data_IF_140702903744
#
_entry.id   IF_140702903744
#
_cell.length_a   1.000
_cell.length_b   1.000
_cell.length_c   1.000
_cell.angle_alpha   90.00
_cell.angle_beta   90.00
_cell.angle_gamma   90.00
#
_symmetry.space_group_name_H-M   'P 1'
#
loop_
_entity.id
_entity.type
_entity.pdbx_description
1 polymer ?
#
# COMPACT_ATOMS: atom_id res chain seq x y z
N UNK A 1 -11.07 0.25 21.15
CA UNK A 1 -10.40 0.71 19.69
C UNK A 1 -10.21 1.92 19.28
N UNK A 2 -8.32 1.76 19.51
CA UNK A 2 -8.09 3.23 18.79
C UNK A 2 -7.49 3.06 17.34
N UNK A 3 -6.92 4.21 16.70
CA UNK A 3 -6.57 3.91 15.56
C UNK A 3 -5.27 5.26 15.75
N UNK A 4 -4.04 5.08 14.99
CA UNK A 4 -2.85 6.09 14.68
C UNK A 4 -3.63 7.27 14.36
N UNK A 5 -4.29 7.59 13.20
CA UNK A 5 -4.85 8.58 13.01
C UNK A 5 -5.94 8.52 12.22
N UNK A 6 -6.64 9.52 11.58
CA UNK A 6 -7.94 9.41 10.93
C UNK A 6 -7.60 8.93 9.38
N UNK A 7 -6.84 7.94 8.72
CA UNK A 7 -6.54 7.46 7.77
C UNK A 7 -6.54 5.60 7.82
N UNK A 8 -6.56 5.54 8.89
CA UNK A 8 -6.28 4.35 9.52
C UNK A 8 -7.37 3.51 10.13
N UNK A 9 -8.20 4.84 10.69
CA UNK A 9 -9.69 4.32 11.05
C UNK A 9 -10.42 4.46 9.59
N UNK A 10 -10.52 5.43 8.67
CA UNK A 10 -11.07 5.24 7.28
C UNK A 10 -10.88 3.80 6.79
N UNK A 11 -9.52 3.57 6.42
CA UNK A 11 -8.99 1.94 6.15
C UNK A 11 -9.99 0.92 7.39
N UNK A 12 -10.13 1.10 8.32
CA UNK A 12 -10.76 -0.08 9.11
C UNK A 12 -12.61 -0.36 8.73
N UNK A 13 -12.45 1.48 9.13
CA UNK A 13 -14.22 1.37 7.80
C UNK A 13 -14.36 0.89 6.21
N UNK A 14 -13.31 1.06 5.90
CA UNK A 14 -13.19 0.52 4.34
C UNK A 14 -13.39 -0.73 4.42
N UNK A 15 -12.60 -1.47 5.03
CA UNK A 15 -12.14 -3.10 5.06
C UNK A 15 -13.47 -3.88 5.71
N UNK A 16 -14.49 -2.84 6.79
CA UNK A 16 -15.42 -3.65 7.65
C UNK A 16 -16.64 -3.31 6.61
N UNK A 17 -16.70 -2.57 6.15
CA UNK A 17 -18.06 -2.42 4.65
C UNK A 17 -17.82 -3.10 3.86
N UNK A 18 -17.03 -3.42 3.29
CA UNK A 18 -16.31 -4.29 1.91
C UNK A 18 -16.57 -5.88 1.95
N UNK A 19 -15.89 -6.18 3.47
CA UNK A 19 -15.72 -8.05 4.16
C UNK A 19 -17.54 -7.87 4.34
N UNK A 20 -17.97 -7.23 4.97
CA UNK A 20 -19.43 -7.37 5.73
C UNK A 20 -20.81 -7.32 4.34
N UNK A 21 -19.95 -6.61 3.21
CA UNK A 21 -20.95 -6.08 1.83
C UNK A 21 -21.85 -5.28 2.45
N UNK A 22 -21.49 -4.11 2.91
CA UNK A 22 -22.48 -3.21 3.62
C UNK A 22 -22.54 -1.79 3.12
N UNK A 23 -23.51 -1.13 3.37
CA UNK A 23 -23.18 0.10 2.54
C UNK A 23 -22.84 1.33 3.60
N UNK A 24 -21.66 1.50 4.55
CA UNK A 24 -21.43 2.29 4.89
C UNK A 24 -21.08 3.56 4.79
N UNK A 25 -21.24 4.38 4.87
CA UNK A 25 -20.99 6.20 4.44
C UNK A 25 -20.05 6.76 5.99
N UNK A 26 -19.38 7.68 5.64
CA UNK A 26 -18.64 8.39 6.49
C UNK A 26 -19.35 9.96 5.89
N UNK A 27 -20.77 9.83 7.39
CA UNK A 27 -21.65 11.37 6.81
C UNK A 27 -20.85 12.30 7.98
N UNK A 28 -19.95 12.57 8.22
CA UNK A 28 -19.54 13.80 8.92
C UNK A 28 -17.89 13.38 9.09
N UNK A 29 -16.73 14.00 8.54
CA UNK A 29 -15.22 13.70 8.87
C UNK A 29 -14.63 15.16 9.02
N UNK A 30 -14.14 15.32 10.31
CA UNK A 30 -13.18 16.64 10.93
C UNK A 30 -12.23 16.46 11.51
N UNK A 31 -11.07 17.23 11.98
CA UNK A 31 -10.49 16.95 12.65
C UNK A 31 -10.36 16.58 13.70
N UNK A 32 -11.55 16.82 15.08
CA UNK A 32 -11.78 16.23 15.85
C UNK A 32 -13.17 15.04 15.88
N UNK A 33 -13.43 14.57 14.78
CA UNK A 33 -14.30 13.47 14.90
C UNK A 33 -14.55 12.61 13.58
N UNK A 34 -14.86 11.54 13.24
CA UNK A 34 -15.65 10.98 12.39
C UNK A 34 -16.64 9.94 12.79
N UNK A 35 -17.72 10.28 12.05
CA UNK A 35 -19.06 9.73 12.05
C UNK A 35 -19.42 9.38 10.83
N UNK A 36 -19.79 7.52 11.12
CA UNK A 36 -20.41 6.30 9.84
C UNK A 36 -21.27 6.01 10.33
N UNK A 37 -22.15 6.04 9.21
CA UNK A 37 -23.73 5.46 9.14
C UNK A 37 -23.60 4.71 8.06
N UNK A 38 -24.46 3.39 8.72
CA UNK A 38 -25.17 2.56 7.37
C UNK A 38 -26.03 3.38 6.89
N UNK A 39 -26.99 2.65 5.21
CA UNK A 39 -28.30 3.95 4.78
C UNK A 39 -29.33 3.46 6.01
N UNK A 40 -30.50 4.63 5.46
CA UNK A 40 -31.28 4.58 5.93
C UNK A 40 -32.12 3.65 6.94
N UNK A 41 -32.60 3.97 8.13
CA UNK A 41 -33.47 2.85 8.56
C UNK A 41 -32.64 1.64 9.02
N UNK A 42 -30.67 1.63 9.11
CA UNK A 42 -30.09 0.98 9.61
C UNK A 42 -29.30 1.20 10.66
N UNK A 43 -29.74 0.57 11.91
CA UNK A 43 -29.52 0.67 13.00
C UNK A 43 -27.96 0.80 13.30
N UNK A 44 -27.05 0.40 12.25
CA UNK A 44 -25.26 0.84 12.56
C UNK A 44 -24.91 2.02 12.15
N UNK A 45 -24.53 2.30 13.73
CA UNK A 45 -23.29 3.78 14.01
C UNK A 45 -22.21 3.68 14.13
N UNK A 46 -21.30 4.46 14.01
CA UNK A 46 -19.76 4.41 14.23
C UNK A 46 -19.43 6.31 14.75
N UNK A 47 -19.11 6.31 15.90
CA UNK A 47 -18.52 7.56 16.30
C UNK A 47 -17.18 7.77 16.67
N UNK A 48 -16.39 8.15 16.56
CA UNK A 48 -14.84 8.30 16.38
C UNK A 48 -14.74 9.63 16.87
N UNK A 49 -13.47 10.23 18.20
CA UNK A 49 -13.07 11.53 18.60
C UNK A 49 -11.67 11.56 18.36
N UNK A 50 -11.00 12.37 18.58
CA UNK A 50 -9.49 12.09 18.69
C UNK A 50 -9.40 11.58 19.90
N UNK A 51 -8.49 11.28 20.46
CA UNK A 51 -7.97 10.72 21.17
C UNK A 51 -7.62 11.55 22.81
N UNK A 52 -7.85 11.69 23.78
CA UNK A 52 -7.54 12.67 24.92
C UNK A 52 -5.99 12.10 25.24
N UNK A 53 -5.43 11.06 24.96
CA UNK A 53 -4.12 10.85 25.59
C UNK A 53 -2.91 10.87 24.65
N UNK A 54 -3.72 10.84 23.47
CA UNK A 54 -2.97 10.71 22.21
C UNK A 54 -3.04 11.41 20.88
N UNK A 55 -2.25 11.35 19.66
CA UNK A 55 -2.48 12.04 18.44
C UNK A 55 -4.00 11.12 17.66
N UNK A 56 -3.87 10.13 18.06
CA UNK A 56 -5.16 9.02 17.55
C UNK A 56 -6.49 9.12 17.31
N UNK A 57 -7.06 8.62 16.88
CA UNK A 57 -9.01 8.45 17.15
C UNK A 57 -9.31 7.15 17.80
N UNK A 58 -10.26 7.20 18.86
CA UNK A 58 -10.78 6.71 19.21
C UNK A 58 -12.36 6.47 19.15
N UNK A 59 -12.88 5.32 18.93
CA UNK A 59 -14.09 4.91 18.71
C UNK A 59 -14.69 4.73 19.96
N UNK A 60 -15.65 6.17 20.15
CA UNK A 60 -16.33 5.94 21.54
C UNK A 60 -18.02 5.52 21.30
N UNK A 61 -18.53 5.39 19.86
CA UNK A 61 -19.76 4.68 20.03
C UNK A 61 -19.80 3.77 18.53
N UNK A 62 -20.29 2.45 19.09
CA UNK A 62 -20.11 1.58 17.66
C UNK A 62 -21.26 0.82 18.29
N UNK A 63 -22.09 0.63 17.26
CA UNK A 63 -23.46 0.00 17.11
C UNK A 63 -23.05 -0.78 15.81
N UNK A 64 -22.89 -2.39 15.89
CA UNK A 64 -22.50 -3.50 15.07
C UNK A 64 -24.06 -4.02 14.39
N UNK A 65 -25.14 -3.79 15.00
CA UNK A 65 -26.59 -4.18 13.98
C UNK A 65 -26.30 -3.82 12.85
N UNK A 66 -26.57 -4.52 11.88
CA UNK A 66 -27.17 -4.22 10.37
C UNK A 66 -28.36 -4.57 9.99
N UNK A 67 -29.22 -4.04 9.76
CA UNK A 67 -30.88 -4.31 9.21
C UNK A 67 -30.97 -3.79 7.71
N UNK A 68 -29.93 -3.96 7.05
CA UNK A 68 -29.25 -3.38 5.26
C UNK A 68 -29.72 -4.65 4.61
N UNK A 69 -29.68 -4.76 3.38
CA UNK A 69 -29.57 -6.03 2.62
C UNK A 69 -28.16 -5.99 2.35
N UNK A 70 -27.41 -7.08 1.84
CA UNK A 70 -25.79 -6.98 1.42
C UNK A 70 -25.94 -6.25 -0.36
N UNK A 71 -25.03 -5.58 0.02
CA UNK A 71 -24.37 -4.82 -1.38
C UNK A 71 -23.18 -5.32 -2.14
N UNK A 72 -23.61 -5.89 -3.67
CA UNK A 72 -22.60 -6.30 -4.42
C UNK A 72 -21.56 -5.09 -4.84
N UNK A 73 -22.39 -3.87 -4.94
CA UNK A 73 -21.72 -2.70 -5.44
C UNK A 73 -21.32 -2.08 -4.32
N UNK A 74 -19.66 -1.98 -4.06
CA UNK A 74 -19.62 -1.42 -2.94
C UNK A 74 -18.51 0.11 -3.62
N UNK A 75 -19.31 1.29 -3.23
CA UNK A 75 -17.68 2.40 -3.83
C UNK A 75 -16.89 2.43 -3.35
N UNK A 76 -16.56 1.73 -1.91
CA UNK A 76 -15.41 1.82 -1.27
C UNK A 76 -14.30 0.86 -1.48
N UNK A 77 -14.64 -0.12 -2.34
CA UNK A 77 -13.74 -0.73 -3.07
C UNK A 77 -13.28 -0.01 -4.48
N UNK A 78 -12.52 0.91 -3.97
CA UNK A 78 -11.90 1.98 -4.45
C UNK A 78 -10.05 1.34 -5.06
N UNK A 79 -9.82 1.95 -6.66
CA UNK A 79 -9.02 1.34 -6.79
C UNK A 79 -7.65 1.63 -6.01
N UNK A 80 -7.55 2.84 -5.20
CA UNK A 80 -6.57 2.78 -3.90
C UNK A 80 -6.98 1.53 -2.98
N UNK A 81 -7.64 1.05 -2.92
CA UNK A 81 -8.55 -0.30 -1.65
C UNK A 81 -8.04 -1.33 -1.88
N UNK A 82 -8.14 -1.79 -3.84
CA UNK A 82 -7.56 -2.67 -4.63
C UNK A 82 -6.43 -2.81 -4.84
N UNK A 83 -5.50 -1.56 -4.44
CA UNK A 83 -4.11 -1.63 -4.79
C UNK A 83 -3.48 -1.92 -3.65
N UNK A 84 -4.26 -1.51 -1.94
CA UNK A 84 -3.95 -2.23 -0.88
C UNK A 84 -4.15 -3.38 -0.89
N UNK A 85 -5.17 -3.72 -1.28
CA UNK A 85 -5.74 -5.31 -1.35
C UNK A 85 -4.56 -6.70 -2.00
N UNK A 86 -4.14 -6.51 -3.55
CA UNK A 86 -3.33 -7.10 -4.00
C UNK A 86 -1.65 -6.66 -4.19
N UNK A 87 -1.67 -6.09 -3.36
CA UNK A 87 -0.23 -5.43 -3.10
C UNK A 87 0.89 -6.79 -3.13
N UNK A 88 0.49 -7.13 -2.16
CA UNK A 88 1.64 -8.29 -1.94
C UNK A 88 1.65 -9.40 -3.46
N UNK A 89 0.49 -9.95 -3.78
CA UNK A 89 0.49 -10.64 -5.02
C UNK A 89 0.91 -10.25 -6.24
N UNK A 90 0.49 -9.08 -6.14
CA UNK A 90 1.83 -8.23 -7.74
C UNK A 90 2.51 -7.88 -7.38
N UNK A 91 3.43 -8.05 -6.35
CA UNK A 91 4.50 -7.38 -5.92
C UNK A 91 5.43 -8.70 -6.12
N UNK A 92 4.71 -9.77 -6.00
CA UNK A 92 5.51 -11.14 -5.95
C UNK A 92 5.29 -11.75 -7.42
N UNK A 93 4.18 -11.70 -7.65
CA UNK A 93 3.97 -11.82 -9.32
C UNK A 93 3.33 -10.61 -10.02
N UNK A 94 4.05 -9.54 -10.67
CA UNK A 94 3.89 -8.32 -11.60
C UNK A 94 3.05 -8.85 -12.97
N UNK A 95 2.67 -10.09 -13.08
CA UNK A 95 2.39 -10.82 -14.41
C UNK A 95 0.70 -11.05 -13.74
N UNK A 96 0.49 -10.87 -12.65
CA UNK A 96 -0.82 -11.29 -12.18
C UNK A 96 -2.36 -10.08 -12.70
N UNK A 97 -2.87 -11.03 -13.49
CA UNK A 97 -3.58 -10.68 -14.69
C UNK A 97 -4.92 -10.03 -14.10
N UNK A 98 -5.22 -8.84 -14.45
CA UNK A 98 -6.66 -7.77 -13.79
C UNK A 98 -7.48 -8.17 -14.17
N UNK A 99 -7.58 -9.80 -14.78
CA UNK A 99 -8.73 -10.27 -14.96
C UNK A 99 -8.82 -11.58 -13.49
N UNK A 100 -7.77 -11.86 -12.99
CA UNK A 100 -7.88 -12.84 -11.91
C UNK A 100 -8.17 -11.63 -10.95
N UNK A 101 -7.42 -11.13 -10.63
CA UNK A 101 -7.72 -9.35 -9.69
C UNK A 101 -9.40 -9.54 -9.75
N UNK A 102 -9.87 -9.26 -10.81
CA UNK A 102 -11.49 -9.30 -10.69
C UNK A 102 -12.10 -10.52 -10.03
N UNK A 103 -11.89 -11.83 -11.00
CA UNK A 103 -12.57 -12.56 -10.27
C UNK A 103 -12.08 -13.05 -9.09
N UNK A 104 -11.23 -12.79 -8.39
CA UNK A 104 -10.66 -12.86 -6.70
C UNK A 104 -11.51 -12.48 -5.68
N UNK A 105 -12.38 -10.92 -6.75
CA UNK A 105 -13.17 -10.12 -5.54
C UNK A 105 -14.51 -10.30 -5.47
N UNK A 106 -14.69 -10.88 -6.79
CA UNK A 106 -15.98 -11.80 -7.31
C UNK A 106 -15.90 -12.55 -6.59
N UNK A 107 -15.49 -13.68 -6.32
CA UNK A 107 -15.23 -14.87 -5.56
C UNK A 107 -15.29 -14.44 -3.82
N UNK A 108 -13.83 -13.63 -3.71
CA UNK A 108 -13.93 -13.89 -1.89
C UNK A 108 -14.74 -13.02 -1.25
N UNK A 109 -15.17 -11.95 -1.81
CA UNK A 109 -15.85 -10.73 -1.19
C UNK A 109 -17.02 -10.61 -1.73
N UNK A 110 -17.36 -10.82 -2.94
CA UNK A 110 -19.04 -11.11 -3.42
C UNK A 110 -19.38 -9.66 -3.82
N UNK A 111 -18.13 -9.36 -4.29
CA UNK A 111 -18.18 -7.90 -4.80
C UNK A 111 -18.05 -7.48 -6.77
N UNK A 112 -18.96 -6.92 -7.24
CA UNK A 112 -19.00 -6.55 -8.54
C UNK A 112 -17.81 -5.45 -8.72
N UNK A 113 -16.79 -5.86 -9.35
CA UNK A 113 -16.30 -4.74 -9.77
C UNK A 113 -15.87 -4.34 -11.22
N UNK A 114 -15.52 -3.44 -11.63
CA UNK A 114 -15.33 -2.88 -13.03
C UNK A 114 -13.67 -3.52 -13.33
N UNK A 115 -13.00 -3.87 -14.25
CA UNK A 115 -12.10 -4.52 -14.78
C UNK A 115 -10.68 -3.11 -14.77
N UNK A 116 -11.84 -2.06 -14.98
CA UNK A 116 -11.27 -0.43 -14.97
C UNK A 116 -10.30 -0.29 -13.93
N UNK A 117 -10.92 -0.45 -12.22
CA UNK A 117 -10.97 -0.36 -11.19
C UNK A 117 -9.52 -1.26 -11.19
N UNK A 118 -9.69 -2.42 -11.40
CA UNK A 118 -8.36 -3.44 -11.30
C UNK A 118 -7.22 -3.00 -12.18
N UNK A 119 -7.33 -2.61 -13.12
CA UNK A 119 -6.62 -2.17 -14.12
C UNK A 119 -5.22 -0.76 -13.38
N UNK A 120 -6.28 0.18 -13.03
CA UNK A 120 -5.69 1.42 -12.03
C UNK A 120 -5.40 0.97 -10.69
N UNK A 121 -5.89 0.13 -10.26
CA UNK A 121 -5.19 -0.63 -9.14
C UNK A 121 -3.80 -0.84 -9.11
N UNK A 122 -3.75 -2.45 -10.47
CA UNK A 122 -2.35 -2.40 -10.71
C UNK A 122 -1.18 -1.99 -11.26
N UNK A 123 -1.67 -0.15 -11.80
CA UNK A 123 -1.08 0.52 -12.48
C UNK A 123 -0.36 0.94 -10.74
N UNK A 124 -1.08 1.52 -9.78
CA UNK A 124 -0.35 2.20 -8.81
C UNK A 124 0.02 1.52 -8.27
N UNK A 125 0.28 0.01 -8.24
CA UNK A 125 1.05 -0.97 -7.23
C UNK A 125 2.70 -0.70 -8.32
N UNK A 126 2.48 -0.87 -9.53
CA UNK A 126 3.46 -0.95 -10.27
C UNK A 126 4.41 0.26 -10.58
N UNK A 127 3.53 1.81 -10.42
CA UNK A 127 4.09 2.83 -10.02
C UNK A 127 5.06 3.06 -8.93
N UNK A 128 4.41 2.59 -7.75
CA UNK A 128 5.22 2.26 -6.39
C UNK A 128 6.12 1.32 -6.59
N UNK A 129 6.24 0.31 -6.91
CA UNK A 129 7.21 -0.35 -7.49
C UNK A 129 8.54 0.78 -8.08
N UNK A 130 8.31 0.74 -9.21
CA UNK A 130 9.34 1.36 -10.38
C UNK A 130 9.57 2.08 -9.18
N UNK A 131 9.25 3.15 -8.60
CA UNK A 131 9.40 4.54 -7.71
C UNK A 131 10.43 3.90 -6.83
N UNK A 132 10.51 2.50 -6.01
CA UNK A 132 11.09 1.95 -5.07
C UNK A 132 12.01 1.27 -5.45
N UNK A 133 12.33 0.67 -6.53
CA UNK A 133 13.46 0.57 -7.24
C UNK A 133 14.49 1.47 -7.63
N UNK A 134 13.80 2.85 -8.34
CA UNK A 134 14.67 3.72 -8.94
C UNK A 134 15.35 4.40 -7.46
N UNK A 135 14.43 4.48 -5.93
CA UNK A 135 15.36 4.77 -4.82
C UNK A 135 16.44 4.16 -4.47
N UNK A 136 16.27 2.99 -4.89
CA UNK A 136 16.97 1.56 -4.03
C UNK A 136 18.31 1.78 -5.25
N UNK A 137 18.50 1.83 -6.63
CA UNK A 137 19.22 1.92 -7.47
C UNK A 137 19.63 2.90 -7.32
N UNK A 138 19.29 4.38 -6.75
CA UNK A 138 20.08 5.62 -6.53
C UNK A 138 21.30 5.55 -4.97
N UNK A 139 20.56 4.53 -4.34
CA UNK A 139 21.62 4.62 -3.49
C UNK A 139 22.83 3.74 -3.51
N UNK A 140 23.07 2.97 -4.90
CA UNK A 140 24.11 2.29 -4.81
C UNK A 140 25.27 2.41 -4.67
N UNK A 141 25.67 3.34 -5.24
CA UNK A 141 27.15 4.38 -4.74
C UNK A 141 27.17 4.83 -4.09
N UNK A 142 26.21 5.04 -2.65
CA UNK A 142 26.48 5.17 -1.07
C UNK A 142 26.41 3.92 -0.20
N UNK A 143 26.25 2.89 -0.56
CA UNK A 143 26.52 1.55 -0.64
C UNK A 143 28.15 1.42 -0.74
N UNK A 144 28.58 1.52 -1.71
CA UNK A 144 29.17 1.50 -2.57
C UNK A 144 30.49 2.21 -1.48
N UNK A 145 29.94 3.38 -1.22
CA UNK A 145 31.67 4.01 -0.75
C UNK A 145 30.94 3.41 0.96
N UNK A 146 29.81 3.10 1.64
CA UNK A 146 30.25 2.44 2.97
C UNK A 146 31.08 1.03 2.94
N UNK A 147 30.82 0.50 2.17
CA UNK A 147 31.16 -0.76 1.48
C UNK A 147 33.23 -0.74 2.26
N UNK A 148 33.23 0.39 1.45
CA UNK A 148 34.64 0.38 1.19
C UNK A 148 35.46 0.97 2.25
N UNK A 149 34.63 1.68 3.10
CA UNK A 149 34.96 2.78 4.17
C UNK A 149 34.44 1.85 5.73
N UNK A 150 33.62 0.43 5.50
CA UNK A 150 33.42 -0.22 6.65
C UNK A 150 35.09 -1.64 6.73
N UNK A 151 35.21 -1.61 5.43
CA UNK A 151 35.97 -2.58 4.93
C UNK A 151 37.48 -2.35 4.45
N UNK A 152 38.20 -1.59 5.10
CA UNK A 152 39.62 -1.11 4.16
C UNK A 152 40.24 -2.59 3.87
N UNK A 153 40.73 -2.31 2.35
CA UNK A 153 41.37 -2.98 1.71
C UNK A 153 40.39 -3.99 0.56
N UNK A 154 39.06 -4.10 0.92
CA UNK A 154 38.48 -4.62 0.05
C UNK A 154 38.16 -3.74 -1.48
N UNK A 155 37.63 -4.59 -2.88
CA UNK A 155 37.88 -4.16 -3.82
C UNK A 155 35.87 -3.48 -3.92
N UNK A 156 35.99 -2.30 -3.87
CA UNK A 156 34.18 -2.61 -4.52
C UNK A 156 34.14 -1.22 -5.43
N UNK A 157 33.33 -1.83 -6.51
CA UNK A 157 32.83 -0.99 -7.60
C UNK A 157 31.85 -0.99 -8.06
N UNK A 158 30.93 0.00 -8.72
CA UNK A 158 29.52 0.30 -9.44
C UNK A 158 30.01 0.79 -10.54
N UNK A 159 29.51 0.51 -11.40
CA UNK A 159 29.55 0.67 -12.66
C UNK A 159 27.74 1.06 -13.10
N UNK A 160 27.95 2.91 -13.28
CA UNK A 160 26.73 3.37 -14.12
C UNK A 160 26.82 3.26 -15.48
N UNK A 161 25.77 3.03 -16.23
CA UNK A 161 25.66 3.46 -17.68
C UNK A 161 26.10 5.00 -17.94
N UNK A 162 27.22 5.37 -18.86
CA UNK A 162 27.16 6.63 -19.43
C UNK A 162 26.36 7.55 -19.80
N UNK A 163 25.85 6.44 -21.19
CA UNK A 163 24.62 7.57 -21.84
C UNK A 163 23.69 7.86 -21.28
N UNK A 164 23.12 7.49 -20.11
CA UNK A 164 21.88 7.73 -19.03
C UNK A 164 22.54 8.77 -18.48
N UNK A 165 23.81 9.25 -17.95
CA UNK A 165 23.60 9.89 -17.27
C UNK A 165 23.78 11.25 -17.77
N UNK A 166 24.69 11.02 -19.44
CA UNK A 166 24.48 12.30 -19.77
C UNK A 166 23.06 13.27 -20.26
N UNK A 167 21.91 11.92 -20.11
CA UNK A 167 20.39 12.46 -20.31
C UNK A 167 20.52 12.74 -18.55
N UNK A 168 20.63 12.83 -17.98
CA UNK A 168 20.35 13.34 -16.83
C UNK A 168 19.78 11.90 -15.32
N UNK A 169 19.86 10.53 -16.70
CA UNK A 169 19.28 9.29 -15.47
C UNK A 169 20.65 8.26 -15.34
N UNK A 170 20.13 8.11 -14.07
CA UNK A 170 20.66 7.09 -13.43
C UNK A 170 20.32 5.66 -13.36
N UNK A 171 21.44 4.97 -14.20
CA UNK A 171 20.98 3.61 -15.12
C UNK A 171 22.06 2.85 -14.13
N UNK A 172 21.81 1.29 -13.61
CA UNK A 172 22.82 0.54 -12.99
C UNK A 172 23.20 -0.16 -14.07
N UNK A 173 24.60 -0.74 -14.22
CA UNK A 173 24.84 -1.41 -15.01
C UNK A 173 25.73 -2.70 -14.46
N UNK A 174 26.53 -2.48 -13.27
CA UNK A 174 27.38 -3.70 -12.98
C UNK A 174 27.28 -3.84 -11.44
N UNK A 175 28.09 -4.33 -10.45
CA UNK A 175 28.69 -3.75 -9.49
C UNK A 175 29.95 -5.37 -9.30
N UNK A 176 30.93 -5.09 -8.61
CA UNK A 176 31.81 -5.75 -8.18
C UNK A 176 32.10 -5.38 -6.22
N UNK A 177 32.12 -7.15 -6.04
CA UNK A 177 32.64 -6.68 -4.13
C UNK A 177 33.26 -8.19 -4.28
N UNK A 178 34.16 -7.68 -3.75
CA UNK A 178 35.54 -8.60 -2.85
C UNK A 178 36.05 -7.78 -2.20
N UNK A 179 35.42 -8.64 -0.90
CA UNK A 179 36.21 -8.41 0.22
C UNK A 179 37.14 -8.84 0.48
N UNK A 180 38.34 -8.13 1.15
CA UNK A 180 39.58 -8.43 1.70
C UNK A 180 39.69 -9.73 2.34
N UNK A 181 38.89 -10.10 3.36
CA UNK A 181 39.02 -11.24 4.11
C UNK A 181 38.13 -12.56 2.70
N UNK A 182 37.59 -12.41 2.13
CA UNK A 182 37.96 -13.54 0.31
C UNK A 182 39.07 -13.33 -0.23
N UNK A 183 39.96 -12.75 -0.22
CA UNK A 183 41.00 -12.83 -1.04
C UNK A 183 42.21 -13.35 -0.65
N UNK A 184 42.42 -14.51 -1.67
CA UNK A 184 43.47 -15.86 -1.81
C UNK A 184 44.76 -14.68 -1.50
N UNK A 185 45.32 -15.21 0.15
CA UNK A 185 46.92 -14.42 -0.27
C UNK A 185 47.19 -15.90 -1.30
N UNK A 186 47.75 -15.42 -2.57
CA UNK A 186 49.38 -16.08 -2.99
C UNK A 186 50.49 -15.43 -2.93
#
# INVERSE_FOLDING_TARGET
MTFLDRRELRRAIDNYAIEKGVNVKIFRSETRMVIASCEEGCPFRLYASRDSVGPGYMVKTLNYEHMCARVYKNQRASARWLAEYFKDEVQDNPQYSVTEMKKEVERDLNLSISKYKCKRAKRMIMEVMDGSFANEYAKLEAYCNELKVSNPRSDVSVELSGEALDQGRRVFRRMYVCFNASKLLL
#
